data_IF_636310926638
#
_entry.id   IF_636310926638
#
_cell.length_a   1.000
_cell.length_b   1.000
_cell.length_c   1.000
_cell.angle_alpha   90.00
_cell.angle_beta   90.00
_cell.angle_gamma   90.00
#
_symmetry.space_group_name_H-M   'P 1'
#
loop_
_entity.id
_entity.type
_entity.pdbx_description
1 polymer ?
#
# COMPACT_ATOMS: atom_id res chain seq x y z
N UNK A 1 -5.77 -9.49 24.92
CA UNK A 1 -6.70 -8.28 24.03
C UNK A 1 -7.14 -9.36 23.19
N UNK A 2 -7.91 -10.12 23.20
CA UNK A 2 -8.80 -10.87 22.54
C UNK A 2 -9.87 -10.66 21.69
N UNK A 3 -9.36 -10.53 20.76
CA UNK A 3 -10.28 -9.82 19.58
C UNK A 3 -11.36 -10.75 19.71
N UNK A 4 -12.81 -10.67 19.91
CA UNK A 4 -13.96 -11.53 19.89
C UNK A 4 -14.37 -11.65 18.41
N UNK A 5 -14.22 -10.71 17.71
CA UNK A 5 -15.06 -11.02 16.16
C UNK A 5 -13.64 -10.65 15.31
N UNK A 6 -13.63 -11.49 13.99
CA UNK A 6 -13.06 -11.27 13.32
C UNK A 6 -13.40 -9.65 12.19
N UNK A 7 -12.81 -8.96 12.87
CA UNK A 7 -13.10 -7.41 11.68
C UNK A 7 -13.19 -7.89 10.20
N UNK A 8 -13.80 -7.23 8.87
CA UNK A 8 -13.74 -7.77 7.83
C UNK A 8 -12.35 -7.07 7.40
N UNK A 9 -12.09 -7.65 6.25
CA UNK A 9 -10.84 -7.45 5.24
C UNK A 9 -11.27 -6.31 4.72
N UNK A 10 -10.14 -5.26 4.69
CA UNK A 10 -10.02 -3.94 4.24
C UNK A 10 -10.63 -4.17 2.63
N UNK A 11 -11.40 -3.32 1.87
CA UNK A 11 -11.32 -3.29 0.54
C UNK A 11 -10.28 -3.23 -0.19
N UNK A 12 -10.20 -4.58 -1.15
CA UNK A 12 -8.88 -4.15 -2.00
C UNK A 12 -7.93 -4.87 -1.59
N UNK A 13 -7.81 -5.34 -0.01
CA UNK A 13 -6.21 -5.70 0.40
C UNK A 13 -6.24 -7.26 0.07
N UNK A 14 -4.90 -7.26 -0.55
CA UNK A 14 -4.47 -8.41 -1.28
C UNK A 14 -3.68 -9.33 0.44
N UNK A 15 -3.05 -8.40 1.15
CA UNK A 15 -2.65 -9.37 2.18
C UNK A 15 -2.79 -8.34 3.88
N UNK A 16 -3.17 -9.03 4.98
CA UNK A 16 -3.73 -8.73 5.80
C UNK A 16 -2.84 -9.30 7.07
N UNK A 17 -1.87 -8.41 7.36
CA UNK A 17 -0.63 -8.91 8.89
C UNK A 17 -1.82 -9.24 9.96
N UNK A 18 -1.14 -9.57 11.37
CA UNK A 18 -1.46 -10.21 12.42
C UNK A 18 -1.56 -9.00 13.17
N UNK A 19 -2.40 -8.34 14.30
CA UNK A 19 -2.99 -7.49 15.31
C UNK A 19 -1.86 -7.09 16.16
N UNK A 20 -1.49 -6.12 16.20
CA UNK A 20 -0.81 -5.79 17.09
C UNK A 20 -1.11 -5.31 18.71
N UNK A 21 -0.14 -5.71 19.55
CA UNK A 21 -0.96 -5.34 20.98
C UNK A 21 -1.50 -4.10 20.92
N UNK A 22 -1.17 -2.60 20.43
CA UNK A 22 -2.09 -1.61 20.34
C UNK A 22 -3.01 -1.83 19.58
N UNK A 23 -3.48 -3.03 18.97
CA UNK A 23 -5.01 -2.82 18.29
C UNK A 23 -4.97 -2.90 17.10
N UNK A 24 -3.69 -2.54 16.36
CA UNK A 24 -3.99 -1.72 14.62
C UNK A 24 -3.57 -3.02 14.14
N UNK A 25 -3.41 -2.85 12.67
CA UNK A 25 -2.68 -4.04 11.75
C UNK A 25 -2.74 -3.03 10.78
N UNK A 26 -1.56 -3.54 10.24
CA UNK A 26 -1.04 -3.44 8.26
C UNK A 26 -2.04 -4.59 7.47
N UNK A 27 -2.27 -4.06 6.10
CA UNK A 27 -2.99 -4.62 5.00
C UNK A 27 -2.30 -3.77 4.07
N UNK A 28 -2.60 -4.73 2.81
CA UNK A 28 -1.35 -4.50 1.45
C UNK A 28 -2.53 -4.81 0.34
N UNK A 29 -2.86 -3.41 -0.82
CA UNK A 29 -3.73 -3.70 -1.61
C UNK A 29 -3.37 -4.03 -3.09
N UNK A 30 -2.05 -3.41 -3.00
CA UNK A 30 -1.70 -3.26 -4.74
C UNK A 30 0.03 -3.41 -4.27
N UNK A 31 0.55 -4.51 -5.44
CA UNK A 31 2.28 -4.32 -5.38
C UNK A 31 1.91 -4.26 -7.08
N UNK A 32 3.34 -3.08 -7.67
CA UNK A 32 3.34 -3.06 -8.89
C UNK A 32 5.15 -2.50 -8.96
N UNK A 33 5.06 -2.95 -10.51
CA UNK A 33 6.86 -3.26 -10.41
C UNK A 33 6.63 -2.53 -11.77
N UNK A 34 7.10 -1.24 -11.86
CA UNK A 34 7.50 -0.19 -13.20
C UNK A 34 8.94 -0.19 -12.97
N UNK A 35 9.27 -0.55 -14.43
CA UNK A 35 10.85 -0.25 -14.35
C UNK A 35 11.83 -0.41 -13.17
N UNK A 36 12.17 -1.45 -12.38
CA UNK A 36 12.91 -1.56 -11.31
C UNK A 36 12.43 -1.17 -9.82
N UNK A 37 11.37 -0.55 -9.97
CA UNK A 37 10.37 -0.06 -8.97
C UNK A 37 9.23 -0.63 -8.34
N UNK A 38 9.62 -1.11 -7.15
CA UNK A 38 7.93 -1.57 -6.84
C UNK A 38 7.19 -0.87 -5.73
N UNK A 39 6.35 -0.37 -6.11
CA UNK A 39 5.12 0.49 -4.98
C UNK A 39 4.39 -0.26 -4.58
N UNK A 40 3.74 -0.21 -3.22
CA UNK A 40 3.20 -1.23 -2.31
C UNK A 40 2.44 -0.48 -1.78
N UNK A 41 0.97 -0.06 -1.94
CA UNK A 41 -0.32 0.52 -1.46
C UNK A 41 -0.45 -0.49 -0.16
N UNK A 42 -0.37 0.30 1.04
CA UNK A 42 -0.51 -0.32 2.35
C UNK A 42 -1.44 0.23 3.31
N UNK A 43 -1.64 0.41 4.35
CA UNK A 43 -2.93 1.04 5.37
C UNK A 43 -2.66 0.49 6.71
N UNK A 44 -3.33 1.04 7.62
CA UNK A 44 -3.28 0.53 9.37
C UNK A 44 -4.65 0.45 9.40
N UNK A 45 -5.19 -0.30 9.45
CA UNK A 45 -6.46 -0.55 10.25
C UNK A 45 -6.22 -0.88 11.72
N UNK A 46 -7.74 -0.51 12.14
CA UNK A 46 -7.71 -0.14 13.84
C UNK A 46 -8.99 -1.37 14.28
N UNK A 47 -8.68 -1.62 15.78
CA UNK A 47 -9.94 -2.34 16.03
C UNK A 47 -11.09 -1.86 16.17
N UNK A 48 -11.68 -1.02 15.82
CA UNK A 48 -12.71 -0.56 15.46
C UNK A 48 -13.33 -0.83 14.04
N UNK A 49 -12.44 -1.14 13.44
CA UNK A 49 -12.66 -1.09 11.84
C UNK A 49 -12.39 -0.12 11.21
N UNK A 50 -12.09 0.78 11.87
CA UNK A 50 -11.65 2.48 10.37
C UNK A 50 -10.18 2.34 10.11
N UNK A 51 -9.79 2.52 8.97
CA UNK A 51 -8.63 2.55 8.45
C UNK A 51 -8.40 4.15 8.70
N UNK A 52 -6.61 4.28 9.77
CA UNK A 52 -6.79 5.80 10.18
C UNK A 52 -5.20 6.46 9.81
N UNK A 53 -4.86 5.96 8.69
CA UNK A 53 -3.43 5.99 7.70
C UNK A 53 -3.06 4.95 6.27
N UNK A 54 -3.19 5.66 5.29
CA UNK A 54 -2.97 4.70 3.73
C UNK A 54 -1.60 5.59 3.60
N UNK A 55 -0.41 4.53 2.75
CA UNK A 55 0.61 5.22 2.03
C UNK A 55 1.15 4.47 0.96
N UNK A 56 2.03 4.86 0.43
CA UNK A 56 2.76 3.85 -1.00
C UNK A 56 4.27 3.86 -0.78
N UNK A 57 4.57 2.56 -0.33
CA UNK A 57 6.24 2.46 0.05
C UNK A 57 6.44 2.40 -1.38
N UNK A 58 7.67 2.94 -1.88
CA UNK A 58 8.70 2.94 -2.95
C UNK A 58 10.07 2.38 -2.79
N UNK A 59 10.14 0.87 -3.06
CA UNK A 59 11.65 0.43 -2.98
C UNK A 59 11.85 0.59 -4.72
N UNK A 60 13.38 0.67 -4.85
CA UNK A 60 14.23 0.52 -6.08
C UNK A 60 14.78 -0.76 -5.86
N UNK A 61 14.92 -1.53 -6.96
CA UNK A 61 15.60 -2.47 -6.83
C UNK A 61 17.04 -2.44 -6.67
N UNK A 62 18.02 -3.48 -6.64
CA UNK A 62 19.32 -3.11 -6.02
C UNK A 62 20.27 -2.92 -7.41
N UNK A 63 20.00 -3.67 -8.61
CA UNK A 63 20.48 -3.37 -9.44
C UNK A 63 20.02 -1.84 -10.82
N UNK A 64 18.65 -1.92 -10.20
CA UNK A 64 17.91 -0.75 -11.11
C UNK A 64 18.15 0.64 -10.74
N UNK A 65 19.23 1.22 -10.76
CA UNK A 65 20.05 2.73 -10.45
C UNK A 65 19.44 3.49 -11.58
N UNK A 66 19.51 3.68 -12.67
CA UNK A 66 19.41 4.23 -13.23
C UNK A 66 17.56 4.09 -14.18
N UNK A 67 17.36 5.41 -14.87
CA UNK A 67 16.24 5.20 -15.89
C UNK A 67 16.55 6.12 -17.27
N UNK A 68 16.13 5.39 -18.04
CA UNK A 68 15.94 6.17 -19.11
C UNK A 68 14.45 7.14 -19.07
N UNK A 69 14.74 7.82 -20.51
CA UNK A 69 12.98 8.93 -20.05
C UNK A 69 11.68 7.99 -20.65
N UNK A 70 11.73 6.78 -21.30
CA UNK A 70 10.51 6.43 -21.58
C UNK A 70 10.09 6.01 -19.86
N UNK A 71 11.20 4.97 -19.11
CA UNK A 71 11.16 4.02 -18.06
C UNK A 71 10.59 5.03 -16.92
N UNK A 72 11.31 6.64 -16.53
CA UNK A 72 10.52 7.68 -15.94
C UNK A 72 9.41 7.94 -16.05
N UNK A 73 8.89 8.49 -16.89
CA UNK A 73 7.48 8.23 -17.57
C UNK A 73 6.72 7.41 -17.39
N UNK A 74 6.58 5.99 -17.69
CA UNK A 74 6.33 4.94 -16.67
C UNK A 74 6.28 5.17 -15.51
N UNK A 75 7.38 5.10 -14.79
CA UNK A 75 7.33 5.36 -13.35
C UNK A 75 6.23 6.70 -13.02
N UNK A 76 6.19 7.84 -13.90
CA UNK A 76 5.77 8.96 -12.91
C UNK A 76 4.39 9.06 -12.95
N UNK A 77 3.88 8.03 -13.92
CA UNK A 77 2.26 7.89 -14.56
C UNK A 77 1.65 6.66 -13.60
N UNK A 78 3.15 5.73 -13.11
CA UNK A 78 1.87 4.92 -12.04
C UNK A 78 2.09 5.87 -10.86
N UNK A 79 3.13 6.18 -10.42
CA UNK A 79 3.18 7.11 -8.97
C UNK A 79 1.71 8.00 -9.09
N UNK A 80 1.67 8.74 -10.30
CA UNK A 80 -0.03 9.62 -10.25
C UNK A 80 -1.05 8.65 -9.68
N UNK A 81 -1.26 7.51 -10.89
CA UNK A 81 -2.04 6.68 -10.11
C UNK A 81 -2.25 6.00 -8.64
N UNK A 82 -1.38 6.04 -8.02
CA UNK A 82 -1.24 5.50 -6.50
C UNK A 82 -1.73 6.89 -5.86
N UNK A 83 -1.07 8.01 -6.26
CA UNK A 83 -1.38 9.63 -5.60
C UNK A 83 -3.14 10.17 -5.96
N UNK A 84 -3.54 9.12 -6.63
CA UNK A 84 -4.72 9.32 -6.96
C UNK A 84 -5.59 8.27 -5.94
N UNK A 85 -5.29 7.31 -6.40
CA UNK A 85 -6.11 6.03 -5.01
C UNK A 85 -5.79 6.22 -3.48
N UNK A 86 -4.80 7.48 -3.29
CA UNK A 86 -4.86 7.83 -1.81
C UNK A 86 -5.65 8.89 -1.43
N UNK A 87 -5.65 10.16 -2.40
CA UNK A 87 -6.72 10.74 -2.47
C UNK A 87 -8.51 10.23 -2.28
N UNK A 88 -8.60 8.98 -2.35
CA UNK A 88 -9.76 8.40 -2.74
C UNK A 88 -10.71 9.37 -3.78
N UNK A 89 -11.75 8.61 -3.70
CA UNK A 89 -12.83 9.02 -4.67
C UNK A 89 -13.18 10.47 -4.52
N UNK A 90 -12.81 11.39 -5.99
CA UNK A 90 -13.59 12.99 -5.13
C UNK A 90 -15.10 12.58 -5.71
#
# INVERSE_FOLDING_TARGET
MSIEKPLPTPPGATRVLPWDTDGSRIFERTAHQVAGVHLLNAGVQHADGSIRRQWVSVTVDDDYTELDAPELRRLAAALLDEADVLDGPR
#
